data_IF_602885187545
#
_entry.id   IF_602885187545
#
_cell.length_a   1.000
_cell.length_b   1.000
_cell.length_c   1.000
_cell.angle_alpha   90.00
_cell.angle_beta   90.00
_cell.angle_gamma   90.00
#
_symmetry.space_group_name_H-M   'P 1'
#
loop_
_entity.id
_entity.type
_entity.pdbx_description
1 polymer ?
#
# COMPACT_ATOMS: atom_id res chain seq x y z
N UNK A 1 24.15 -21.68 -1.78
CA UNK A 1 23.68 -20.60 -1.93
C UNK A 1 22.58 -20.07 -1.10
N UNK A 2 22.36 -18.85 0.20
CA UNK A 2 21.75 -18.80 1.27
C UNK A 2 20.60 -18.15 0.84
N UNK A 3 19.34 -18.21 0.98
CA UNK A 3 18.00 -17.92 0.74
C UNK A 3 17.81 -16.35 1.19
N UNK A 4 18.66 -15.50 1.14
CA UNK A 4 18.57 -14.41 1.50
C UNK A 4 17.06 -14.38 1.95
N UNK A 5 16.54 -14.82 3.28
CA UNK A 5 14.87 -14.38 3.66
C UNK A 5 14.98 -12.85 4.09
N UNK A 6 14.70 -11.99 3.10
CA UNK A 6 14.50 -10.86 3.04
C UNK A 6 13.35 -10.73 4.19
N UNK A 7 13.55 -9.67 5.27
CA UNK A 7 12.10 -10.14 6.21
C UNK A 7 11.22 -8.68 5.69
N UNK A 8 10.03 -8.94 6.12
CA UNK A 8 9.02 -8.17 5.66
C UNK A 8 8.71 -6.75 6.02
N UNK A 9 9.12 -5.11 4.96
CA UNK A 9 9.65 -4.19 5.85
C UNK A 9 8.43 -4.01 6.34
N UNK A 10 8.54 -3.36 8.09
CA UNK A 10 7.00 -3.21 8.58
C UNK A 10 7.34 -1.09 8.58
N UNK A 11 6.12 -0.70 8.57
CA UNK A 11 6.32 0.84 8.31
C UNK A 11 4.93 1.40 9.31
N UNK A 12 5.35 2.61 9.93
CA UNK A 12 4.24 2.96 11.00
C UNK A 12 3.91 3.77 9.90
N UNK A 13 2.36 4.51 9.95
CA UNK A 13 1.69 5.46 9.74
C UNK A 13 2.45 6.84 8.94
N UNK A 14 3.20 7.14 9.47
CA UNK A 14 4.22 8.15 9.16
C UNK A 14 5.15 8.00 7.85
N UNK A 15 5.76 6.78 8.57
CA UNK A 15 6.87 6.66 7.04
C UNK A 15 5.63 6.06 5.76
N UNK A 16 4.69 5.54 6.31
CA UNK A 16 3.64 5.54 4.77
C UNK A 16 3.02 6.98 4.12
N UNK A 17 3.19 7.94 4.77
CA UNK A 17 2.66 8.93 4.48
C UNK A 17 4.09 9.52 4.11
N UNK A 18 5.05 9.42 4.41
CA UNK A 18 6.27 10.25 3.63
C UNK A 18 6.27 9.21 2.17
N UNK A 19 6.23 8.01 2.08
CA UNK A 19 6.87 7.03 1.12
C UNK A 19 5.95 7.17 0.09
N UNK A 20 4.41 7.86 0.17
CA UNK A 20 3.50 7.76 -0.59
C UNK A 20 3.05 9.16 -0.97
N UNK A 21 4.12 10.64 -0.09
CA UNK A 21 4.46 11.54 -0.75
C UNK A 21 2.96 12.39 -0.01
N UNK A 22 1.38 11.63 0.89
CA UNK A 22 0.44 11.26 1.27
C UNK A 22 0.26 11.90 2.67
N UNK A 23 -0.22 12.52 3.12
CA UNK A 23 -0.91 12.93 4.35
C UNK A 23 -1.46 11.73 5.68
N UNK A 24 -0.99 11.95 6.98
CA UNK A 24 -1.10 10.79 7.49
C UNK A 24 -2.83 10.67 7.70
N UNK A 25 -3.37 11.71 7.50
CA UNK A 25 -4.88 11.29 7.67
C UNK A 25 -5.21 10.73 5.86
N UNK A 26 -4.80 11.16 5.15
CA UNK A 26 -5.18 9.87 4.09
C UNK A 26 -4.95 8.82 4.03
N UNK A 27 -3.75 8.33 4.52
CA UNK A 27 -2.87 7.33 5.29
C UNK A 27 -4.07 6.41 5.85
N UNK A 28 -4.68 7.00 6.90
CA UNK A 28 -5.72 6.76 7.82
C UNK A 28 -6.72 5.93 7.21
N UNK A 29 -7.57 7.58 6.34
CA UNK A 29 -8.74 7.35 5.43
C UNK A 29 -8.56 6.07 4.84
N UNK A 30 -7.39 5.65 4.22
CA UNK A 30 -7.78 4.27 3.14
C UNK A 30 -7.34 3.36 4.35
N UNK A 31 -7.07 3.34 5.37
CA UNK A 31 -7.14 1.74 6.29
C UNK A 31 -8.25 1.97 6.73
N UNK A 32 -8.96 2.75 7.12
CA UNK A 32 -10.56 2.49 7.38
C UNK A 32 -11.36 2.26 6.43
N UNK A 33 -11.10 2.55 4.83
CA UNK A 33 -12.05 2.35 3.93
C UNK A 33 -11.88 1.04 3.07
N UNK A 34 -10.80 0.20 3.97
CA UNK A 34 -10.18 -1.20 3.81
C UNK A 34 -8.82 -1.47 2.24
N UNK A 35 -8.51 -0.16 1.98
CA UNK A 35 -7.73 -0.08 0.68
C UNK A 35 -6.47 -0.53 0.76
N UNK A 36 -6.13 0.35 2.04
CA UNK A 36 -4.68 -0.33 2.52
C UNK A 36 -4.59 -1.23 3.94
N UNK A 37 -4.14 -2.26 3.53
CA UNK A 37 -4.05 -3.38 5.04
C UNK A 37 -3.28 -2.90 5.88
N UNK A 38 -3.57 -2.62 6.82
CA UNK A 38 -2.69 -1.95 8.47
C UNK A 38 -3.20 -3.20 9.41
N UNK A 39 -2.21 -3.51 10.36
CA UNK A 39 -2.03 -4.42 11.14
C UNK A 39 -1.53 -4.13 12.82
N UNK A 40 -2.00 -4.21 13.71
CA UNK A 40 -1.95 -3.84 15.02
C UNK A 40 -0.89 -4.56 15.50
N UNK A 41 0.07 -4.03 16.29
CA UNK A 41 1.12 -4.53 17.04
C UNK A 41 1.05 -4.56 18.23
N UNK A 42 0.61 -5.42 18.57
CA UNK A 42 -0.22 -4.88 20.36
C UNK A 42 -1.18 -3.76 20.67
N UNK A 43 -0.94 -3.02 21.95
CA UNK A 43 -2.00 -2.20 22.48
C UNK A 43 -2.57 -1.07 21.33
N UNK A 44 -0.91 -0.36 20.94
CA UNK A 44 -1.20 0.75 20.21
C UNK A 44 -1.01 0.91 18.99
N UNK A 45 0.64 0.23 18.29
CA UNK A 45 0.94 0.62 17.13
C UNK A 45 0.01 -0.05 16.40
N UNK A 46 0.06 0.91 15.07
CA UNK A 46 -0.52 0.75 13.24
C UNK A 46 0.87 -0.01 12.55
N UNK A 47 0.76 -1.06 12.08
CA UNK A 47 2.40 -1.43 11.05
C UNK A 47 1.52 -1.46 9.89
N UNK A 48 1.94 -0.85 8.78
CA UNK A 48 1.56 -1.24 7.34
C UNK A 48 2.68 -1.94 6.72
N UNK A 49 2.64 -3.09 5.74
CA UNK A 49 3.30 -3.83 5.31
C UNK A 49 4.01 -3.27 3.61
N UNK A 50 5.14 -2.89 3.90
CA UNK A 50 5.64 -1.74 2.87
C UNK A 50 4.87 -2.40 1.29
N UNK A 51 5.22 -3.94 0.88
CA UNK A 51 4.49 -4.45 -0.39
C UNK A 51 3.53 -4.09 -0.64
N UNK A 52 2.19 -4.56 0.61
CA UNK A 52 1.11 -4.19 0.46
C UNK A 52 0.94 -2.82 0.26
N UNK A 53 1.35 -1.66 0.86
CA UNK A 53 1.41 -0.03 0.23
C UNK A 53 1.21 0.12 -1.03
N UNK A 54 2.80 -0.74 -1.10
CA UNK A 54 2.69 -0.78 -2.75
C UNK A 54 1.37 -0.85 -3.92
N UNK A 55 1.21 -2.32 -3.34
CA UNK A 55 0.04 -2.69 -4.04
C UNK A 55 -1.05 -2.08 -4.26
N UNK A 56 -1.61 -1.40 -3.33
CA UNK A 56 -2.36 -0.92 -3.30
C UNK A 56 -2.75 0.66 -4.00
N UNK A 57 -1.56 0.99 -4.45
CA UNK A 57 -1.36 1.84 -5.81
C UNK A 57 -1.97 1.14 -7.38
N UNK A 58 -3.48 1.59 -7.68
CA UNK A 58 -3.55 1.11 -8.87
C UNK A 58 -3.50 2.33 -9.83
N UNK A 59 -3.08 1.76 -11.08
CA UNK A 59 -3.33 2.63 -12.04
C UNK A 59 -3.86 3.22 -12.71
N UNK A 60 -4.25 4.31 -12.93
CA UNK A 60 -5.64 4.87 -14.01
C UNK A 60 -5.83 4.74 -15.15
N UNK A 61 -6.94 4.39 -15.21
CA UNK A 61 -6.86 3.75 -16.65
C UNK A 61 -7.22 5.13 -17.25
N UNK A 62 -5.67 5.15 -18.42
CA UNK A 62 -5.91 6.53 -19.41
C UNK A 62 -6.55 5.66 -20.78
N UNK A 63 -7.79 6.53 -21.51
CA UNK A 63 -8.86 6.30 -22.15
C UNK A 63 -8.51 5.83 -23.26
N UNK A 64 -7.48 4.42 -23.45
CA UNK A 64 -7.05 4.21 -24.53
C UNK A 64 -7.00 3.18 -24.61
N UNK A 65 -7.37 2.18 -23.77
CA UNK A 65 -7.46 0.46 -24.27
C UNK A 65 -8.57 0.34 -24.33
N UNK A 66 -9.80 0.29 -24.85
CA UNK A 66 -10.70 0.67 -25.95
C UNK A 66 -10.26 -0.04 -27.39
N UNK A 67 -9.50 -0.90 -27.97
CA UNK A 67 -9.52 -1.30 -29.54
C UNK A 67 -9.06 -2.96 -29.36
N UNK A 68 -9.74 -3.71 -28.64
CA UNK A 68 -9.03 -4.96 -29.02
C UNK A 68 -10.04 -6.22 -29.10
N UNK A 69 -11.31 -5.64 -29.37
CA UNK A 69 -12.85 -6.40 -29.99
C UNK A 69 -12.85 -6.26 -31.39
N UNK A 70 -12.16 -6.75 -32.18
CA UNK A 70 -12.79 -7.32 -33.83
C UNK A 70 -11.58 -7.71 -34.18
N UNK A 71 -11.65 -8.98 -34.47
CA UNK A 71 -11.21 -9.78 -35.82
C UNK A 71 -10.76 -11.09 -35.61
#
# INVERSE_FOLDING_TARGET
MARNRELPVYLSIEEAAEIMSLSTKTIRRRISDGTIPAYQCGRRPIRIRLDELQAALRPIPSARSLRSRTS
#
